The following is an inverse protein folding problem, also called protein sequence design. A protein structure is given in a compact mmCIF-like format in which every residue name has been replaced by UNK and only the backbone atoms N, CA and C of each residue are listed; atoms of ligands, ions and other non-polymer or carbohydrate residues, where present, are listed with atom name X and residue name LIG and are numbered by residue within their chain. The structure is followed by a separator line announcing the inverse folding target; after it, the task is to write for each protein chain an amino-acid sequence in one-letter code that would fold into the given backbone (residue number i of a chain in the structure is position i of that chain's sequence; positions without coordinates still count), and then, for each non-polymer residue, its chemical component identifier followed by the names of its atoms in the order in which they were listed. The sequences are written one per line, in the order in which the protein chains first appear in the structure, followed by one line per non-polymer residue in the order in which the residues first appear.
data_IF_181311961099
#
_entry.id   IF_181311961099
#
_cell.length_a   1.000
_cell.length_b   1.000
_cell.length_c   1.000
_cell.angle_alpha   90.00
_cell.angle_beta   90.00
_cell.angle_gamma   90.00
#
_symmetry.space_group_name_H-M   'P 1'
#
loop_
_entity.id
_entity.type
_entity.pdbx_description
1 polymer ?
#
# COMPACT_ATOMS: atom_id res chain seq x y z
N UNK A 1 -16.00 -18.34 -17.13
CA UNK A 1 -15.31 -17.58 -18.05
C UNK A 1 -13.97 -16.72 -16.67
N UNK A 2 -12.58 -16.51 -16.90
CA UNK A 2 -12.17 -16.03 -15.86
C UNK A 2 -12.43 -14.67 -16.22
N UNK A 3 -12.39 -14.36 -14.63
CA UNK A 3 -12.79 -12.55 -14.70
C UNK A 3 -10.52 -11.65 -14.84
N UNK A 4 -10.79 -11.34 -16.57
CA UNK A 4 -9.64 -10.79 -16.70
C UNK A 4 -9.85 -9.54 -15.83
N UNK A 5 -8.66 -9.57 -14.73
CA UNK A 5 -8.40 -8.08 -14.20
C UNK A 5 -7.95 -7.37 -15.44
N UNK A 6 -8.06 -6.07 -14.96
CA UNK A 6 -8.12 -5.20 -16.25
C UNK A 6 -6.78 -4.69 -16.21
N UNK A 7 -5.85 -4.83 -17.34
CA UNK A 7 -4.32 -4.27 -17.34
C UNK A 7 -3.84 -3.25 -16.63
N UNK A 8 -4.77 -2.29 -17.03
CA UNK A 8 -4.98 -1.02 -16.20
C UNK A 8 -4.67 -1.12 -14.58
N UNK A 9 -5.33 -2.21 -13.97
CA UNK A 9 -5.20 -1.96 -12.56
C UNK A 9 -3.74 -2.83 -12.15
N UNK A 10 -3.25 -3.45 -12.91
CA UNK A 10 -1.92 -4.12 -12.51
C UNK A 10 -0.70 -3.02 -13.13
N UNK A 11 -1.25 -2.02 -13.59
CA UNK A 11 -0.45 -0.95 -14.43
C UNK A 11 -0.35 0.26 -13.16
N UNK A 12 -1.17 0.25 -12.14
CA UNK A 12 -1.44 1.44 -11.24
C UNK A 12 -0.42 0.53 -9.97
N UNK A 13 -0.55 -0.71 -10.03
CA UNK A 13 0.91 -1.12 -8.94
C UNK A 13 2.13 -0.84 -8.65
N UNK A 14 2.39 -0.48 -10.42
CA UNK A 14 3.99 0.11 -10.62
C UNK A 14 4.24 1.56 -9.88
N UNK A 15 3.21 2.27 -9.46
CA UNK A 15 3.86 3.49 -8.93
C UNK A 15 3.46 3.93 -7.27
N UNK A 16 3.99 3.12 -6.58
CA UNK A 16 3.70 3.27 -5.22
C UNK A 16 4.25 4.92 -4.64
N UNK A 17 4.39 5.39 -5.26
CA UNK A 17 5.21 6.62 -4.66
C UNK A 17 4.08 7.74 -5.07
N UNK A 18 3.27 7.71 -6.04
CA UNK A 18 2.10 8.07 -6.56
C UNK A 18 0.85 8.59 -5.23
N UNK A 19 0.57 6.88 -4.80
CA UNK A 19 -0.05 6.85 -3.48
C UNK A 19 0.29 7.10 -2.47
N UNK A 20 1.56 6.91 -2.20
CA UNK A 20 2.60 7.11 -0.78
C UNK A 20 2.48 8.72 -0.70
N UNK A 21 2.11 9.73 -2.17
CA UNK A 21 2.26 11.15 -1.84
C UNK A 21 1.05 11.74 -1.80
N UNK A 22 0.25 10.60 -2.29
CA UNK A 22 -1.61 11.20 -1.95
C UNK A 22 -1.36 11.04 -0.48
N UNK A 23 -1.31 9.99 0.65
CA UNK A 23 -1.42 9.77 1.57
C UNK A 23 -0.89 10.47 2.34
N UNK A 24 0.52 10.94 2.04
CA UNK A 24 1.19 12.46 2.65
C UNK A 24 0.31 13.63 2.59
N UNK A 25 0.19 13.98 1.20
CA UNK A 25 -0.87 15.08 1.40
C UNK A 25 -2.03 14.86 2.01
N UNK A 26 -2.59 14.14 2.40
CA UNK A 26 -3.47 13.95 3.44
C UNK A 26 -2.76 14.26 4.90
N UNK A 27 -1.94 13.60 5.28
CA UNK A 27 -1.15 13.94 6.52
C UNK A 27 -0.71 15.27 6.57
N UNK A 28 -0.41 16.24 5.57
CA UNK A 28 0.03 17.64 5.43
C UNK A 28 -1.53 18.43 5.74
N UNK A 29 -2.76 17.91 5.57
CA UNK A 29 -3.78 18.57 6.33
C UNK A 29 -4.76 17.93 7.38
N UNK A 30 -3.72 17.84 8.12
CA UNK A 30 -3.96 17.26 9.54
C UNK A 30 -4.78 15.94 10.02
N UNK A 31 -4.75 14.88 8.81
CA UNK A 31 -5.12 13.61 9.35
C UNK A 31 -3.81 12.90 10.00
N UNK A 32 -4.43 12.03 11.10
CA UNK A 32 -3.54 10.89 12.00
C UNK A 32 -2.62 9.94 10.94
N UNK A 33 -1.19 10.02 11.41
CA UNK A 33 -0.20 9.22 10.63
C UNK A 33 -0.35 8.14 10.77
N UNK A 34 -1.34 7.80 12.27
CA UNK A 34 -1.25 6.16 12.41
C UNK A 34 -2.48 5.64 12.06
N UNK A 35 -3.46 6.47 11.68
CA UNK A 35 -5.01 6.67 10.67
C UNK A 35 -4.87 6.35 9.27
N UNK A 36 -3.96 6.37 8.99
CA UNK A 36 -3.50 6.47 8.01
C UNK A 36 -2.37 5.00 7.09
N UNK A 37 -1.59 4.92 8.03
CA UNK A 37 -1.18 3.60 8.69
C UNK A 37 -1.89 2.86 8.41
N UNK A 38 -2.68 2.25 8.73
CA UNK A 38 -4.11 1.47 8.98
C UNK A 38 -4.70 1.28 8.05
N UNK A 39 -5.15 2.41 7.21
CA UNK A 39 -5.71 2.65 6.09
C UNK A 39 -5.04 2.03 4.73
N UNK A 40 -3.47 2.17 4.62
CA UNK A 40 -2.53 1.76 3.75
C UNK A 40 -2.48 0.28 4.10
N UNK A 41 -1.81 -0.31 5.08
CA UNK A 41 -1.80 -1.58 6.03
C UNK A 41 -2.75 -2.46 4.97
N UNK A 42 -2.31 -3.64 4.49
CA UNK A 42 -3.36 -4.61 4.31
C UNK A 42 -3.74 -5.48 5.70
N UNK A 43 -5.56 -5.45 6.16
CA UNK A 43 -5.21 -6.33 7.01
C UNK A 43 -5.10 -7.96 7.41
N UNK A 44 -4.61 -8.22 8.23
CA UNK A 44 -4.24 -10.18 8.08
C UNK A 44 -5.58 -10.75 8.08
N UNK A 45 -6.44 -10.08 8.36
CA UNK A 45 -7.89 -11.00 8.05
C UNK A 45 -8.24 -11.02 6.18
N UNK A 46 -7.35 -9.73 5.61
CA UNK A 46 -7.52 -9.72 4.31
C UNK A 46 -6.54 -10.71 3.34
N UNK A 47 -5.30 -10.83 3.88
CA UNK A 47 -4.08 -11.76 3.95
C UNK A 47 -4.48 -13.57 3.83
N UNK A 48 -5.15 -13.32 5.13
CA UNK A 48 -5.73 -14.69 5.18
C UNK A 48 -6.61 -14.95 4.40
N UNK A 49 -7.87 -14.35 4.02
CA UNK A 49 -8.92 -14.70 3.33
C UNK A 49 -8.02 -14.92 1.45
N UNK A 50 -7.57 -14.20 0.88
CA UNK A 50 -6.37 -14.23 0.11
C UNK A 50 -5.56 -15.45 0.13
N UNK A 51 -5.18 -15.67 0.59
CA UNK A 51 -4.02 -17.42 1.10
C UNK A 51 -5.28 -18.21 0.29
N UNK A 52 -6.56 -18.52 1.22
CA UNK A 52 -7.49 -19.32 0.63
C UNK A 52 -7.60 -19.33 -0.48
N UNK A 53 -8.03 -18.13 -1.33
CA UNK A 53 -8.41 -17.90 -2.26
C UNK A 53 -7.38 -18.38 -3.16
N UNK A 54 -6.47 -18.04 -3.10
CA UNK A 54 -5.18 -18.27 -4.40
C UNK A 54 -4.91 -20.14 -3.88
N UNK A 55 -5.52 -20.51 -2.73
CA UNK A 55 -5.36 -22.34 -2.61
C UNK A 55 -6.28 -22.82 -3.66
N UNK A 56 -7.19 -22.07 -3.46
CA UNK A 56 -8.92 -22.41 -4.33
C UNK A 56 -8.14 -22.21 -5.92
N UNK A 57 -7.92 -21.28 -6.49
CA UNK A 57 -7.10 -20.85 -7.73
C UNK A 57 -5.33 -19.97 -7.52
N UNK A 58 -4.77 -20.91 -8.24
CA UNK A 58 -3.57 -20.78 -8.16
C UNK A 58 -3.45 -19.25 -9.03
N UNK A 59 -3.72 -19.16 -10.06
CA UNK A 59 -3.65 -18.02 -10.97
C UNK A 59 -3.71 -16.81 -9.93
N UNK A 60 -4.60 -16.81 -8.66
CA UNK A 60 -4.18 -15.32 -8.27
C UNK A 60 -3.31 -15.43 -7.69
N UNK A 61 -2.68 -16.05 -6.93
CA UNK A 61 -1.13 -15.83 -6.17
C UNK A 61 -0.21 -14.61 -6.18
N UNK A 62 -0.52 -14.56 -7.76
CA UNK A 62 0.75 -13.90 -8.09
C UNK A 62 0.19 -12.31 -8.25
N UNK A 63 -0.81 -12.40 -8.43
CA UNK A 63 -1.55 -10.81 -8.39
C UNK A 63 -2.00 -10.50 -7.25
N UNK A 64 -2.15 -11.19 -5.63
CA UNK A 64 -2.09 -11.01 -4.29
C UNK A 64 -0.95 -10.95 -3.98
N UNK A 65 -0.18 -11.36 -4.29
CA UNK A 65 1.43 -10.87 -3.83
C UNK A 65 1.94 -9.89 -4.35
N UNK A 66 1.30 -9.05 -5.80
CA UNK A 66 2.04 -8.03 -6.42
C UNK A 66 0.87 -6.88 -5.70
N UNK A 67 0.04 -7.29 -5.11
CA UNK A 67 -0.92 -6.49 -4.52
C UNK A 67 -0.26 -6.05 -2.64
N UNK A 68 0.04 -7.28 -2.34
CA UNK A 68 0.52 -6.92 -1.13
C UNK A 68 1.92 -6.52 -1.10
N UNK A 69 3.03 -6.45 -1.77
CA UNK A 69 4.13 -6.14 -1.93
C UNK A 69 4.01 -4.31 -1.93
N UNK A 70 3.04 -4.07 -3.22
CA UNK A 70 2.69 -2.83 -3.44
C UNK A 70 2.48 -2.03 -2.31
N UNK A 71 1.00 -2.82 -1.82
CA UNK A 71 0.95 -1.79 -0.08
C UNK A 71 2.56 -1.90 1.17
N UNK A 72 2.89 -2.43 0.91
CA UNK A 72 4.12 -2.19 1.79
C UNK A 72 5.06 -1.35 0.95
N UNK A 73 5.20 -1.45 -0.07
CA UNK A 73 6.12 -0.45 -0.60
C UNK A 73 5.21 0.99 -0.40
N UNK A 74 4.13 1.40 -0.44
CA UNK A 74 3.67 2.41 -0.54
C UNK A 74 3.76 2.99 1.03
N UNK A 75 3.59 2.10 2.29
CA UNK A 75 3.69 2.20 3.64
C UNK A 75 5.11 2.38 3.92
N UNK A 76 5.97 1.85 3.57
CA UNK A 76 7.27 2.08 3.47
C UNK A 76 7.64 3.68 3.62
N UNK A 77 7.10 4.17 1.82
CA UNK A 77 7.59 5.47 1.50
C UNK A 77 6.75 6.15 2.55
N UNK A 78 5.45 6.41 2.82
CA UNK A 78 4.83 7.57 3.66
C UNK A 78 5.65 7.15 5.22
N UNK A 79 5.81 6.34 5.33
CA UNK A 79 6.50 6.49 7.17
C UNK A 79 7.86 6.79 6.87
N UNK A 80 8.74 6.90 5.27
CA UNK A 80 9.89 7.94 5.50
C UNK A 80 9.84 9.24 5.71
N UNK A 81 8.55 9.16 4.62
CA UNK A 81 8.10 10.94 4.19
C UNK A 81 8.04 11.24 5.80
N UNK A 82 6.92 10.78 6.11
CA UNK A 82 6.62 11.37 7.45
C UNK A 82 7.51 11.47 9.23
N UNK A 83 8.68 10.30 8.95
CA UNK A 83 9.33 10.56 9.65
C UNK A 83 10.73 11.80 9.22
N UNK A 84 10.93 11.55 8.61
CA UNK A 84 12.14 13.00 7.54
C UNK A 84 10.59 14.39 8.36
N UNK A 85 9.63 14.42 8.45
CA UNK A 85 9.32 15.50 8.64
C UNK A 85 9.22 15.78 10.25
N UNK A 86 8.90 14.71 10.97
CA UNK A 86 9.17 14.99 12.32
C UNK A 86 10.43 14.85 13.06
N UNK A 87 11.92 14.70 12.24
CA UNK A 87 13.18 15.41 12.83
C UNK A 87 12.94 16.83 12.49
N UNK A 88 12.58 17.71 12.95
CA UNK A 88 13.51 19.49 12.62
C UNK A 88 14.98 18.99 12.62
N UNK A 89 15.48 19.43 11.18
CA UNK A 89 16.68 19.74 10.95
C UNK A 89 16.97 20.62 12.06
N UNK A 90 17.76 19.74 13.00
CA UNK A 90 18.46 20.80 14.17
C UNK A 90 19.68 21.55 13.30
N UNK A 91 19.88 22.54 12.41
CA UNK A 91 20.64 23.04 11.56
C UNK A 91 21.57 23.68 13.22
N UNK A 92 22.56 23.15 13.52
CA UNK A 92 23.66 23.73 14.33
C UNK A 92 24.75 24.99 13.64
#
# INVERSE_FOLDING_TARGET
MPQFVPSEVVHDLDFPQREAAFFYGLFLRGHSPDKLRRDIEVPAVVLAKWHREAERDPQLRDIFARMVDYRRHVLAIFDSLVGSDTQPQRVQ
#
